data_IF_843227220371
#
_entry.id   IF_843227220371
#
_cell.length_a   1.000
_cell.length_b   1.000
_cell.length_c   1.000
_cell.angle_alpha   90.00
_cell.angle_beta   90.00
_cell.angle_gamma   90.00
#
_symmetry.space_group_name_H-M   'P 1'
#
loop_
_entity.id
_entity.type
_entity.pdbx_description
1 polymer ?
#
# COMPACT_ATOMS: atom_id res chain seq x y z
N UNK A 1 -17.86 -20.77 -4.13
CA UNK A 1 -16.98 -20.15 -4.66
C UNK A 1 -15.53 -20.13 -4.17
N UNK A 2 -14.41 -19.77 -5.31
CA UNK A 2 -13.31 -19.73 -4.99
C UNK A 2 -12.96 -18.63 -3.99
N UNK A 3 -12.16 -18.26 -3.24
CA UNK A 3 -11.46 -17.74 -2.20
C UNK A 3 -10.70 -16.57 -3.09
N UNK A 4 -11.41 -15.44 -4.03
CA UNK A 4 -10.54 -14.87 -4.84
C UNK A 4 -9.78 -13.74 -4.03
N UNK A 5 -9.89 -13.55 -2.64
CA UNK A 5 -8.95 -12.70 -1.53
C UNK A 5 -7.73 -13.64 -1.20
N UNK A 6 -8.08 -15.07 -1.37
CA UNK A 6 -6.55 -16.05 -0.74
C UNK A 6 -5.69 -15.82 -2.49
N UNK A 7 -6.54 -15.95 -3.32
CA UNK A 7 -5.85 -16.42 -4.52
C UNK A 7 -4.93 -14.51 -4.71
N UNK A 8 -6.08 -13.43 -4.55
CA UNK A 8 -4.63 -12.20 -4.61
C UNK A 8 -3.84 -12.04 -3.72
N UNK A 9 -3.26 -12.96 -2.66
CA UNK A 9 -2.87 -12.57 -1.48
C UNK A 9 -1.59 -13.55 -2.14
N UNK A 10 -2.13 -14.80 -2.60
CA UNK A 10 -0.89 -15.49 -3.46
C UNK A 10 -0.17 -14.90 -4.50
N UNK A 11 -1.14 -14.34 -5.58
CA UNK A 11 -1.02 -13.74 -7.05
C UNK A 11 0.20 -12.40 -6.57
N UNK A 12 0.01 -11.44 -5.23
CA UNK A 12 0.50 -10.61 -4.93
C UNK A 12 2.16 -11.43 -4.23
N UNK A 13 2.27 -12.27 -3.77
CA UNK A 13 3.51 -12.90 -3.52
C UNK A 13 4.66 -12.78 -4.24
N UNK A 14 3.46 -13.02 -5.77
CA UNK A 14 4.40 -13.36 -6.84
C UNK A 14 4.93 -12.20 -8.17
N UNK A 15 3.84 -11.23 -7.59
CA UNK A 15 3.46 -10.16 -8.50
C UNK A 15 3.61 -9.25 -8.10
N UNK A 16 3.81 -8.15 -8.77
CA UNK A 16 3.80 -6.67 -7.57
C UNK A 16 2.71 -6.54 -7.69
N UNK A 17 1.66 -6.20 -8.79
CA UNK A 17 0.71 -6.20 -8.74
C UNK A 17 -0.46 -6.80 -9.83
N UNK A 18 -1.75 -6.74 -9.22
CA UNK A 18 -2.97 -7.63 -9.43
C UNK A 18 -4.18 -6.64 -9.48
N UNK A 19 -5.16 -6.79 -10.59
CA UNK A 19 -6.41 -6.17 -10.75
C UNK A 19 -7.31 -7.00 -10.51
N UNK A 20 -8.05 -6.73 -9.32
CA UNK A 20 -9.50 -7.80 -9.28
C UNK A 20 -10.37 -7.29 -9.77
N UNK A 21 -11.77 -7.64 -10.72
CA UNK A 21 -12.71 -7.11 -11.36
C UNK A 21 -13.50 -8.08 -10.65
N UNK A 22 -14.57 -7.11 -10.00
CA UNK A 22 -16.24 -7.72 -9.66
C UNK A 22 -17.06 -7.08 -10.57
N UNK A 23 -17.99 -8.70 -10.93
CA UNK A 23 -18.87 -7.91 -12.17
C UNK A 23 -20.29 -7.72 -10.91
N UNK A 24 -21.08 -7.09 -11.41
CA UNK A 24 -22.46 -6.15 -10.94
C UNK A 24 -23.23 -6.59 -11.86
N UNK A 25 -24.25 -6.89 -11.06
CA UNK A 25 -25.69 -7.32 -12.22
C UNK A 25 -26.91 -6.46 -11.84
N UNK A 26 -27.72 -5.49 -12.30
CA UNK A 26 -28.64 -4.33 -11.47
C UNK A 26 -29.65 -5.45 -12.68
N UNK A 27 -30.35 -5.69 -11.89
CA UNK A 27 -31.67 -6.15 -12.91
C UNK A 27 -32.92 -5.60 -12.47
N UNK A 28 -32.99 -4.81 -11.03
CA UNK A 28 -34.03 -3.95 -10.98
C UNK A 28 -33.09 -3.13 -9.88
N UNK A 29 -33.67 -2.31 -9.09
CA UNK A 29 -33.38 -1.16 -8.17
C UNK A 29 -33.04 -2.74 -6.64
N UNK A 30 -34.23 -3.16 -6.82
CA UNK A 30 -34.43 -4.18 -5.44
C UNK A 30 -33.52 -5.69 -5.91
N UNK A 31 -33.03 -5.68 -6.76
CA UNK A 31 -32.47 -7.09 -7.61
C UNK A 31 -30.91 -6.69 -8.27
N UNK A 32 -30.12 -6.75 -7.00
CA UNK A 32 -28.60 -6.29 -7.68
C UNK A 32 -27.71 -7.59 -6.90
N UNK A 33 -26.81 -8.00 -7.86
CA UNK A 33 -26.32 -9.18 -7.86
C UNK A 33 -24.51 -9.32 -8.07
N UNK A 34 -24.03 -9.68 -7.12
CA UNK A 34 -22.33 -10.03 -8.00
C UNK A 34 -22.81 -10.99 -8.59
N UNK A 35 -22.31 -11.34 -10.12
CA UNK A 35 -21.90 -12.35 -10.73
C UNK A 35 -20.80 -12.98 -10.03
N UNK A 36 -19.85 -12.78 -10.68
CA UNK A 36 -18.09 -13.12 -10.14
C UNK A 36 -17.32 -12.17 -9.93
N UNK A 37 -16.35 -12.52 -8.79
CA UNK A 37 -15.09 -11.90 -8.92
C UNK A 37 -13.68 -12.51 -9.36
N UNK A 38 -13.03 -12.24 -10.28
CA UNK A 38 -11.88 -12.48 -11.22
C UNK A 38 -10.81 -11.97 -11.27
N UNK A 39 -9.56 -12.26 -11.03
CA UNK A 39 -8.22 -11.79 -10.91
C UNK A 39 -7.36 -11.61 -12.57
N UNK A 40 -6.96 -10.28 -12.66
CA UNK A 40 -6.27 -10.17 -13.83
C UNK A 40 -4.97 -9.45 -13.57
N UNK A 41 -4.10 -9.66 -13.72
CA UNK A 41 -2.54 -9.39 -13.54
C UNK A 41 -2.07 -8.68 -15.02
N UNK A 42 -0.85 -7.66 -15.30
CA UNK A 42 -0.66 -7.09 -16.31
C UNK A 42 -0.17 -7.89 -17.46
N UNK A 43 0.43 -8.96 -16.84
CA UNK A 43 1.06 -10.32 -17.94
C UNK A 43 -0.07 -10.84 -18.67
N UNK A 44 -1.66 -11.20 -18.21
CA UNK A 44 -2.97 -11.78 -18.63
C UNK A 44 -3.56 -10.64 -19.42
N UNK A 45 -3.22 -9.62 -19.88
CA UNK A 45 -3.62 -8.48 -20.35
C UNK A 45 -4.47 -8.68 -21.48
N UNK A 46 -3.37 -9.88 -22.18
CA UNK A 46 -3.49 -9.93 -23.84
C UNK A 46 -4.63 -10.71 -24.02
N UNK A 47 -5.37 -11.53 -23.38
CA UNK A 47 -6.31 -12.49 -23.19
C UNK A 47 -7.86 -12.51 -23.06
N UNK A 48 -7.86 -10.97 -22.68
CA UNK A 48 -9.12 -9.84 -22.24
C UNK A 48 -9.37 -9.21 -23.76
N UNK A 49 -11.08 -8.88 -23.81
CA UNK A 49 -11.00 -7.78 -24.77
C UNK A 49 -10.63 -6.34 -24.52
N UNK A 50 -10.74 -6.10 -26.51
CA UNK A 50 -10.04 -4.87 -26.06
C UNK A 50 -10.82 -3.64 -25.29
N UNK A 51 -11.61 -3.74 -25.07
CA UNK A 51 -12.13 -2.17 -24.35
C UNK A 51 -12.13 -2.15 -23.02
N UNK A 52 -11.87 -3.48 -22.79
CA UNK A 52 -11.89 -4.32 -20.78
C UNK A 52 -10.77 -3.84 -20.58
N UNK A 53 -9.74 -4.39 -21.33
CA UNK A 53 -7.87 -3.88 -21.77
C UNK A 53 -7.43 -2.47 -21.15
N UNK A 54 -7.93 -1.70 -22.43
CA UNK A 54 -7.41 -0.48 -22.22
C UNK A 54 -7.92 0.17 -20.79
N UNK A 55 -9.34 -0.08 -20.06
CA UNK A 55 -9.61 0.04 -18.99
C UNK A 55 -8.71 -0.28 -17.92
N UNK A 56 -8.61 -1.43 -17.81
CA UNK A 56 -7.57 -2.04 -16.54
C UNK A 56 -6.00 -1.46 -17.03
N UNK A 57 -5.16 -1.53 -18.36
CA UNK A 57 -4.20 -0.23 -18.06
C UNK A 57 -4.40 1.06 -17.66
N UNK A 58 -5.56 1.52 -17.89
CA UNK A 58 -6.11 2.86 -17.17
C UNK A 58 -5.96 2.94 -15.79
N UNK A 59 -6.72 1.87 -15.29
CA UNK A 59 -6.64 1.40 -13.25
C UNK A 59 -5.06 1.05 -13.48
N UNK A 60 -4.54 0.36 -13.71
CA UNK A 60 -3.54 0.07 -13.36
C UNK A 60 -2.04 1.19 -13.49
N UNK A 61 -2.27 2.40 -14.36
CA UNK A 61 -1.73 3.52 -14.66
C UNK A 61 -2.16 4.87 -13.59
N UNK A 62 -3.42 4.58 -13.36
CA UNK A 62 -3.70 5.50 -12.48
C UNK A 62 -4.08 5.10 -10.53
N UNK A 63 -3.88 3.66 -10.15
CA UNK A 63 -3.85 2.93 -9.32
C UNK A 63 -5.12 3.19 -8.22
N UNK A 64 -6.16 3.51 -9.00
CA UNK A 64 -7.53 3.79 -8.58
C UNK A 64 -8.71 2.95 -8.67
N UNK A 65 -9.29 2.34 -7.87
CA UNK A 65 -10.47 1.99 -8.57
C UNK A 65 -11.39 2.54 -9.90
N UNK A 66 -12.50 1.98 -10.21
CA UNK A 66 -12.65 2.60 -11.98
C UNK A 66 -13.80 1.62 -12.10
N UNK A 67 -15.03 2.05 -11.54
CA UNK A 67 -16.28 1.34 -12.39
C UNK A 67 -16.83 1.41 -14.27
N UNK A 68 -16.51 0.88 -14.52
CA UNK A 68 -16.83 0.40 -15.97
C UNK A 68 -18.24 -0.27 -16.27
N UNK A 69 -18.89 0.30 -17.46
CA UNK A 69 -19.85 -0.32 -17.83
C UNK A 69 -20.04 -1.05 -19.10
N UNK A 70 -20.37 -2.10 -19.08
CA UNK A 70 -20.21 -2.89 -20.41
C UNK A 70 -21.21 -2.51 -21.39
N UNK A 71 -21.03 -3.28 -23.07
CA UNK A 71 -21.93 -2.84 -23.74
C UNK A 71 -23.19 -4.01 -23.39
N UNK A 72 -23.35 -4.84 -22.54
CA UNK A 72 -24.31 -5.66 -21.94
C UNK A 72 -24.90 -4.75 -21.01
N UNK A 73 -24.72 -3.92 -20.34
CA UNK A 73 -25.30 -3.00 -19.50
C UNK A 73 -25.01 -3.65 -18.29
N UNK A 74 -23.87 -4.19 -17.46
CA UNK A 74 -23.39 -4.51 -16.93
C UNK A 74 -22.13 -3.63 -16.31
N UNK A 75 -22.14 -3.58 -14.80
CA UNK A 75 -21.48 -2.51 -13.89
C UNK A 75 -20.16 -3.67 -13.86
N UNK A 76 -18.52 -3.53 -14.10
CA UNK A 76 -17.61 -3.95 -12.97
C UNK A 76 -16.81 -2.75 -12.86
N UNK A 77 -16.24 -3.42 -11.45
CA UNK A 77 -15.60 -2.38 -10.80
C UNK A 77 -13.99 -3.17 -10.87
N UNK A 78 -13.21 -2.49 -11.55
CA UNK A 78 -12.14 -2.44 -11.43
C UNK A 78 -11.08 -2.60 -10.39
N UNK A 79 -10.48 -3.17 -9.40
CA UNK A 79 -9.21 -2.58 -8.40
C UNK A 79 -8.36 -2.78 -8.53
N UNK A 80 -7.04 -2.42 -8.53
CA UNK A 80 -5.61 -2.44 -8.36
C UNK A 80 -4.95 -2.46 -7.08
N UNK A 81 -4.70 -3.57 -6.66
CA UNK A 81 -4.10 -4.19 -5.81
C UNK A 81 -2.70 -4.25 -5.79
N UNK A 82 -1.85 -4.13 -4.82
CA UNK A 82 -0.30 -4.38 -4.57
C UNK A 82 0.29 -5.09 -3.93
N UNK A 83 1.62 -5.72 -3.81
CA UNK A 83 2.47 -6.03 -2.65
C UNK A 83 2.68 -5.33 -1.48
N UNK A 84 2.29 -6.31 -0.42
CA UNK A 84 2.87 -5.01 0.75
C UNK A 84 4.03 -3.94 0.68
N UNK A 85 4.17 -3.59 0.85
CA UNK A 85 5.21 -3.00 1.16
C UNK A 85 6.49 -2.96 2.34
N UNK A 86 7.53 -3.62 1.89
CA UNK A 86 8.67 -3.77 2.58
C UNK A 86 9.96 -2.95 3.35
N UNK A 87 9.95 -2.33 4.43
CA UNK A 87 10.89 -1.77 4.54
C UNK A 87 12.03 -2.38 5.44
N UNK A 88 12.86 -2.93 4.18
CA UNK A 88 14.58 -3.33 4.49
C UNK A 88 15.50 -2.22 5.05
N UNK A 89 15.94 -2.45 6.28
CA UNK A 89 16.68 -1.49 7.45
C UNK A 89 18.00 -2.45 7.34
N UNK A 90 19.31 -1.97 6.06
CA UNK A 90 20.64 -2.32 5.95
C UNK A 90 21.04 -1.35 7.52
N UNK A 91 21.67 -1.91 8.18
CA UNK A 91 22.30 -1.42 9.68
C UNK A 91 21.14 -1.43 10.56
N UNK A 92 21.64 -1.80 12.41
CA UNK A 92 20.40 -2.24 12.99
C UNK A 92 21.10 -0.92 14.17
N UNK A 93 21.78 -0.20 14.01
CA UNK A 93 21.78 1.13 14.70
C UNK A 93 21.13 1.91 15.62
N UNK A 94 21.30 3.36 16.02
CA UNK A 94 20.53 3.95 16.69
C UNK A 94 19.48 4.71 16.33
N UNK A 95 19.48 4.76 14.50
CA UNK A 95 18.38 5.42 14.12
C UNK A 95 17.43 4.04 13.71
N UNK A 96 17.93 2.87 13.79
CA UNK A 96 17.08 1.94 12.72
C UNK A 96 15.79 1.82 13.76
N UNK A 97 16.11 1.75 15.50
CA UNK A 97 15.14 1.52 16.22
C UNK A 97 13.57 2.49 15.89
N UNK A 98 14.09 3.53 16.10
CA UNK A 98 12.63 4.24 15.32
C UNK A 98 11.95 4.05 14.52
N UNK A 99 13.50 4.24 12.95
CA UNK A 99 12.93 3.53 12.09
C UNK A 99 12.16 2.42 11.72
N UNK A 100 12.51 1.55 12.73
CA UNK A 100 11.72 0.03 12.34
C UNK A 100 10.11 0.50 13.07
N UNK A 101 10.44 1.00 13.89
CA UNK A 101 8.92 1.03 14.31
C UNK A 101 7.84 2.16 13.69
N UNK A 102 8.67 3.01 13.18
CA UNK A 102 7.74 4.14 12.48
C UNK A 102 7.58 3.39 11.16
N UNK A 103 7.85 2.70 10.65
CA UNK A 103 7.59 1.83 9.46
C UNK A 103 6.50 0.96 9.73
N UNK A 104 6.64 -0.10 10.79
CA UNK A 104 5.76 -0.75 10.96
C UNK A 104 4.09 0.08 11.39
N UNK A 105 4.39 1.09 12.18
CA UNK A 105 3.04 1.82 12.55
C UNK A 105 2.64 2.76 11.78
N UNK A 106 2.83 2.75 10.16
CA UNK A 106 2.10 3.27 9.04
C UNK A 106 2.04 1.73 8.02
N UNK A 107 2.35 0.70 8.02
CA UNK A 107 2.28 -0.86 7.41
C UNK A 107 2.94 -1.43 6.69
N UNK A 108 4.28 -1.02 6.99
CA UNK A 108 5.41 -1.72 6.32
C UNK A 108 5.66 -3.16 6.64
N UNK A 109 5.84 -3.68 6.22
CA UNK A 109 6.57 -5.11 6.69
C UNK A 109 8.04 -5.07 7.18
N UNK A 110 8.44 -4.99 8.11
CA UNK A 110 10.01 -4.54 8.49
C UNK A 110 10.72 -5.23 8.65
N UNK A 111 12.11 -5.31 7.88
CA UNK A 111 13.12 -6.27 8.32
C UNK A 111 14.18 -5.45 8.39
N UNK A 112 14.88 -6.03 9.49
CA UNK A 112 15.76 -5.06 9.91
C UNK A 112 17.26 -6.02 9.66
N UNK A 113 18.28 -6.01 9.48
CA UNK A 113 19.78 -6.46 8.91
C UNK A 113 20.65 -5.98 9.42
N UNK A 114 21.60 -6.79 10.13
CA UNK A 114 23.03 -6.12 11.23
C UNK A 114 23.79 -7.49 11.34
N UNK A 115 25.24 -7.70 11.30
CA UNK A 115 26.21 -8.22 11.44
C UNK A 115 26.56 -8.60 12.56
N UNK A 116 25.81 -7.81 13.51
CA UNK A 116 26.21 -7.79 15.35
C UNK A 116 24.90 -8.38 15.90
N UNK A 117 25.04 -9.55 16.63
CA UNK A 117 24.10 -10.38 17.48
C UNK A 117 23.23 -8.65 18.62
N UNK A 118 24.45 -7.86 19.31
CA UNK A 118 23.86 -7.27 20.14
C UNK A 118 22.58 -5.78 18.74
N UNK A 119 22.90 -5.47 17.71
CA UNK A 119 22.02 -5.09 17.01
C UNK A 119 20.80 -5.55 15.97
N UNK A 120 21.15 -6.61 16.21
CA UNK A 120 20.17 -7.74 14.96
C UNK A 120 19.73 -8.43 15.70
N UNK A 121 18.41 -8.59 16.70
CA UNK A 121 18.14 -9.21 17.90
C UNK A 121 15.93 -8.95 17.53
N UNK A 122 15.01 -10.05 18.01
CA UNK A 122 13.91 -9.71 17.77
C UNK A 122 13.64 -8.45 19.54
N UNK A 123 14.53 -8.67 20.48
CA UNK A 123 14.07 -7.63 21.92
C UNK A 123 14.37 -6.13 21.45
N UNK A 124 15.34 -6.33 20.40
CA UNK A 124 15.85 -4.69 19.75
C UNK A 124 14.83 -4.19 19.02
N UNK A 125 14.03 -5.05 18.00
CA UNK A 125 13.12 -4.36 17.06
C UNK A 125 11.98 -5.53 17.62
N UNK A 126 10.87 -5.33 18.40
CA UNK A 126 9.99 -6.15 18.45
C UNK A 126 8.77 -5.98 17.53
N UNK A 127 8.49 -4.95 16.50
CA UNK A 127 7.76 -4.49 15.51
C UNK A 127 8.49 -5.05 14.50
N UNK A 128 9.72 -5.19 14.31
CA UNK A 128 10.24 -6.20 13.14
C UNK A 128 9.73 -7.23 12.58
N UNK A 129 9.00 -7.61 11.39
CA UNK A 129 8.24 -8.47 11.44
C UNK A 129 9.66 -9.87 11.04
N UNK A 130 10.77 -9.47 10.69
CA UNK A 130 12.01 -10.13 10.55
C UNK A 130 13.51 -9.48 11.24
N UNK A 131 14.19 -10.07 11.98
CA UNK A 131 15.62 -9.77 12.03
C UNK A 131 16.50 -10.64 11.55
N UNK A 132 17.69 -10.14 10.96
CA UNK A 132 18.46 -11.17 10.20
C UNK A 132 19.59 -10.38 11.12
N UNK A 133 20.80 -11.39 11.45
CA UNK A 133 21.96 -11.25 11.81
C UNK A 133 22.93 -12.00 11.82
N UNK A 134 22.88 -10.95 9.89
CA UNK A 134 23.73 -12.16 8.95
C UNK A 134 24.81 -10.24 8.17
N UNK A 135 25.60 -11.20 7.42
CA UNK A 135 26.53 -9.80 6.80
C UNK A 135 25.67 -9.61 5.89
N UNK A 136 26.23 -7.81 5.66
CA UNK A 136 25.83 -7.21 4.72
C UNK A 136 26.40 -7.42 2.81
N UNK A 137 27.59 -8.27 2.99
CA UNK A 137 27.81 -9.14 1.82
C UNK A 137 26.52 -10.33 1.43
N UNK A 138 26.08 -11.02 2.46
CA UNK A 138 25.30 -12.39 2.20
C UNK A 138 23.64 -12.39 2.51
N UNK A 139 23.55 -11.37 2.85
CA UNK A 139 21.81 -11.14 3.31
C UNK A 139 21.21 -11.01 2.11
N UNK A 140 21.45 -10.48 1.13
CA UNK A 140 20.52 -10.68 0.08
C UNK A 140 19.91 -11.58 -0.53
N UNK A 141 20.72 -12.74 -0.47
CA UNK A 141 20.36 -14.15 -1.10
C UNK A 141 19.47 -14.30 -0.16
N UNK A 142 18.94 -13.99 1.14
CA UNK A 142 17.69 -14.00 2.06
C UNK A 142 16.47 -12.83 1.60
N UNK A 143 17.34 -11.88 1.18
CA UNK A 143 16.30 -10.69 0.76
C UNK A 143 15.75 -10.98 -0.08
N UNK A 144 15.88 -11.14 -1.20
CA UNK A 144 15.75 -11.13 -2.51
C UNK A 144 14.97 -9.59 -3.18
N UNK A 145 15.47 -8.70 -2.92
CA UNK A 145 15.26 -7.41 -2.99
C UNK A 145 14.43 -7.51 -4.51
N UNK A 146 13.35 -6.93 -4.61
CA UNK A 146 12.24 -6.84 -5.67
C UNK A 146 10.94 -5.63 -5.39
N UNK A 147 10.22 -5.15 -6.14
CA UNK A 147 9.81 -3.77 -6.79
C UNK A 147 8.86 -3.17 -5.67
N UNK A 148 8.96 -4.14 -4.53
CA UNK A 148 7.71 -3.98 -3.31
C UNK A 148 8.39 -3.01 -2.52
N UNK A 149 10.06 -3.24 -2.35
CA UNK A 149 10.95 -3.41 -1.29
C UNK A 149 11.23 -1.62 -1.22
N UNK A 150 11.69 -0.77 -0.25
CA UNK A 150 12.17 0.25 0.44
C UNK A 150 13.02 -0.06 1.13
N UNK A 151 14.37 0.19 0.60
CA UNK A 151 15.61 -0.12 0.96
C UNK A 151 16.43 1.28 1.91
N UNK A 152 17.17 0.94 2.56
CA UNK A 152 17.06 2.46 3.59
C UNK A 152 19.02 1.56 4.13
N UNK A 153 19.85 2.40 3.93
CA UNK A 153 21.03 2.24 4.35
C UNK A 153 21.22 3.15 5.38
N UNK A 154 21.64 2.34 6.61
CA UNK A 154 21.71 2.91 7.79
C UNK A 154 23.17 2.09 8.52
N UNK A 155 24.17 1.64 7.69
CA UNK A 155 24.66 1.20 8.18
C UNK A 155 25.77 1.36 9.14
N UNK A 156 26.86 0.85 10.07
CA UNK A 156 27.66 1.59 10.98
C UNK A 156 28.88 1.83 10.39
N UNK A 157 29.10 2.16 9.45
CA UNK A 157 30.33 3.36 8.68
C UNK A 157 30.20 3.22 6.61
N UNK A 158 30.76 4.19 6.41
CA UNK A 158 31.15 3.64 5.04
C UNK A 158 31.57 2.69 4.21
N UNK A 159 31.88 2.08 4.37
CA UNK A 159 32.60 0.30 4.25
C UNK A 159 31.36 -0.04 4.03
N UNK A 160 30.15 -0.30 4.83
CA UNK A 160 29.19 -0.93 4.87
C UNK A 160 28.02 -0.60 3.78
N UNK A 161 28.03 0.90 4.04
CA UNK A 161 27.06 1.21 3.30
C UNK A 161 27.71 1.21 1.94
N UNK A 162 28.95 1.32 1.07
CA UNK A 162 29.26 0.84 0.27
C UNK A 162 29.07 -0.32 -0.56
N UNK A 163 29.34 -1.69 0.76
CA UNK A 163 28.92 -2.58 -0.05
C UNK A 163 27.25 -3.48 0.01
N UNK A 164 26.37 -2.69 0.79
CA UNK A 164 25.12 -2.45 0.55
C UNK A 164 24.53 -1.87 -0.67
N UNK A 165 25.03 -0.56 -1.08
CA UNK A 165 24.82 0.10 -1.75
C UNK A 165 25.59 -1.09 -3.62
N UNK A 166 26.40 -1.11 -3.49
CA UNK A 166 26.41 -2.01 -4.66
C UNK A 166 25.85 -2.94 -5.14
N UNK A 167 25.15 -4.23 -4.23
CA UNK A 167 24.42 -5.22 -3.68
C UNK A 167 22.92 -4.78 -4.58
N UNK A 168 22.65 -3.55 -4.26
CA UNK A 168 20.81 -3.72 -4.43
C UNK A 168 20.51 -2.33 -5.71
N UNK A 169 21.96 -1.28 -5.85
CA UNK A 169 22.23 -0.26 -6.43
C UNK A 169 21.08 -0.99 -8.23
N UNK A 170 21.34 -2.51 -8.71
CA UNK A 170 20.88 -2.82 -9.99
C UNK A 170 19.38 -3.81 -9.78
N UNK A 171 19.25 -3.33 -8.10
CA UNK A 171 17.32 -4.06 -8.34
C UNK A 171 16.14 -2.81 -8.26
N UNK A 172 15.45 -3.71 -8.24
CA UNK A 172 13.78 -2.74 -8.97
C UNK A 172 13.31 -2.09 -7.77
N UNK A 173 13.91 -2.11 -6.42
CA UNK A 173 13.07 -1.59 -5.26
C UNK A 173 12.71 -0.16 -5.65
N UNK A 174 11.44 0.21 -4.92
CA UNK A 174 10.99 1.10 -5.23
C UNK A 174 11.46 2.74 -4.56
N UNK A 175 12.28 2.29 -3.73
CA UNK A 175 12.95 3.24 -2.83
C UNK A 175 14.75 2.78 -2.38
N UNK A 176 15.78 3.95 -2.50
CA UNK A 176 16.94 3.22 -2.11
C UNK A 176 17.20 4.75 -2.12
N UNK A 177 17.55 4.32 -0.47
CA UNK A 177 18.02 5.74 0.58
C UNK A 177 19.47 5.14 0.99
N UNK A 178 20.35 6.48 1.64
CA UNK A 178 21.38 5.71 1.98
C UNK A 178 21.51 7.63 3.04
N UNK A 179 21.89 6.74 4.24
CA UNK A 179 22.67 7.71 5.19
C UNK A 179 24.16 8.62 4.81
N UNK A 180 24.23 9.37 5.15
CA UNK A 180 25.89 10.18 4.68
C UNK A 180 25.84 11.75 4.82
N UNK A 181 27.11 11.98 4.94
CA UNK A 181 27.25 13.87 4.92
C UNK A 181 27.64 13.50 3.37
N UNK A 182 27.09 15.00 2.77
CA UNK A 182 27.43 15.36 1.38
C UNK A 182 28.71 15.03 0.74
N UNK A 183 29.47 15.34 1.35
CA UNK A 183 30.99 15.06 0.95
C UNK A 183 31.28 13.56 0.89
N UNK A 184 30.53 12.62 1.86
CA UNK A 184 31.10 11.42 1.96
C UNK A 184 30.49 10.41 0.66
N UNK A 185 28.87 11.06 0.76
CA UNK A 185 28.30 10.39 -0.01
C UNK A 185 28.80 10.99 -1.86
N UNK A 186 29.39 11.93 -2.12
CA UNK A 186 29.59 12.24 -3.20
C UNK A 186 31.10 11.37 -3.68
N UNK A 187 31.95 11.06 -3.07
CA UNK A 187 33.17 10.97 -2.86
C UNK A 187 32.92 8.53 -3.68
N UNK A 188 31.79 8.17 -2.09
CA UNK A 188 31.37 7.34 -2.86
C UNK A 188 30.50 7.07 -3.88
N UNK A 189 29.90 7.96 -4.24
CA UNK A 189 29.29 8.11 -5.63
C UNK A 189 30.20 7.72 -7.08
N UNK A 190 31.15 9.09 -7.08
CA UNK A 190 32.11 8.76 -7.63
C UNK A 190 33.03 7.68 -8.06
N UNK A 191 33.36 7.14 -6.65
CA UNK A 191 33.97 5.86 -6.63
C UNK A 191 32.90 4.66 -7.67
N UNK A 192 31.87 4.43 -7.73
CA UNK A 192 31.01 3.69 -8.16
C UNK A 192 30.81 3.89 -9.93
N UNK A 193 30.91 5.00 -10.00
CA UNK A 193 30.76 5.96 -11.51
C UNK A 193 32.37 5.14 -11.42
N UNK A 194 33.52 5.35 -10.64
CA UNK A 194 34.55 4.74 -11.55
C UNK A 194 34.77 3.41 -11.46
N UNK A 195 33.70 2.77 -10.79
CA UNK A 195 33.76 1.03 -10.96
C UNK A 195 33.08 0.18 -11.99
N UNK A 196 32.09 1.41 -13.02
CA UNK A 196 31.65 1.18 -14.05
C UNK A 196 30.36 1.07 -13.48
N UNK A 197 29.53 1.65 -12.41
CA UNK A 197 27.71 1.53 -12.22
C UNK A 197 27.04 2.68 -13.01
N UNK A 198 25.94 2.53 -13.20
CA UNK A 198 25.39 3.38 -14.20
C UNK A 198 25.32 4.62 -13.22
N UNK A 199 25.88 5.71 -14.20
CA UNK A 199 25.43 6.48 -13.29
C UNK A 199 23.50 7.63 -13.57
N UNK A 200 23.40 7.17 -14.21
CA UNK A 200 21.30 7.53 -13.92
C UNK A 200 20.86 6.70 -12.56
N UNK A 201 21.37 5.04 -12.42
CA UNK A 201 20.94 4.45 -11.31
C UNK A 201 21.59 5.39 -9.75
N UNK A 202 22.48 5.77 -9.94
CA UNK A 202 23.06 6.56 -8.71
C UNK A 202 22.26 8.11 -8.38
N UNK A 203 22.19 8.22 -9.61
CA UNK A 203 21.25 9.59 -9.63
C UNK A 203 19.81 9.28 -8.76
N UNK A 204 19.24 8.28 -8.53
CA UNK A 204 17.90 8.00 -8.03
C UNK A 204 17.57 7.85 -6.69
N UNK A 205 19.31 7.19 -6.28
CA UNK A 205 19.71 7.28 -4.42
C UNK A 205 19.68 8.37 -3.88
N UNK A 206 18.71 7.97 -2.99
CA UNK A 206 17.78 9.58 -1.96
C UNK A 206 19.35 9.74 -0.93
N UNK A 207 20.51 10.45 -1.42
CA UNK A 207 21.68 10.60 -0.14
C UNK A 207 21.73 12.21 -0.09
N UNK A 208 22.05 12.62 0.71
CA UNK A 208 21.89 12.16 2.26
C UNK A 208 20.32 12.00 2.33
N UNK A 209 20.20 10.87 2.81
CA UNK A 209 18.65 10.28 3.13
C UNK A 209 17.62 11.46 3.99
N UNK A 210 16.31 11.28 3.77
CA UNK A 210 15.24 11.94 4.36
C UNK A 210 15.16 13.55 4.06
N UNK A 211 14.48 14.04 4.53
CA UNK A 211 13.81 15.23 4.17
C UNK A 211 14.84 16.47 4.89
N UNK A 212 14.82 17.09 4.20
CA UNK A 212 15.46 18.81 5.07
C UNK A 212 15.07 19.62 6.19
N UNK A 213 14.08 19.07 7.17
CA UNK A 213 13.74 19.34 8.34
C UNK A 213 14.47 19.63 9.63
N UNK A 214 15.36 19.66 9.58
CA UNK A 214 16.92 19.77 10.40
C UNK A 214 16.84 18.96 11.60
N UNK A 215 16.41 17.63 11.53
CA UNK A 215 16.80 17.02 11.67
C UNK A 215 18.19 16.67 12.86
N UNK A 216 18.18 16.08 14.07
CA UNK A 216 19.11 16.36 15.19
C UNK A 216 19.18 14.32 15.65
N UNK A 217 18.12 14.31 16.61
CA UNK A 217 17.76 13.29 16.98
C UNK A 217 17.48 12.04 16.54
N UNK A 218 18.09 10.72 16.47
CA UNK A 218 17.72 9.03 16.18
C UNK A 218 16.37 9.34 15.37
N UNK A 219 15.07 10.00 16.51
CA UNK A 219 13.70 9.89 16.21
C UNK A 219 13.54 11.27 15.15
N UNK A 220 13.91 11.82 15.16
CA UNK A 220 14.08 12.99 14.47
C UNK A 220 14.19 12.74 12.93
N UNK A 221 15.78 11.94 12.75
CA UNK A 221 16.24 11.60 11.07
C UNK A 221 15.42 10.10 11.11
N UNK A 222 15.38 9.83 12.04
CA UNK A 222 13.34 8.66 11.34
C UNK A 222 12.30 9.09 11.01
N UNK A 223 11.63 10.25 11.58
CA UNK A 223 10.71 10.86 10.74
C UNK A 223 11.26 11.63 9.72
N UNK A 224 12.42 11.73 9.34
CA UNK A 224 12.63 12.88 8.24
C UNK A 224 13.00 11.63 7.30
N UNK A 225 13.32 10.16 6.87
CA UNK A 225 13.25 9.27 6.36
C UNK A 225 12.17 8.90 6.36
N UNK A 226 11.01 8.66 7.32
CA UNK A 226 9.52 7.79 6.58
C UNK A 226 9.08 8.97 6.03
N UNK A 227 9.21 10.12 6.16
CA UNK A 227 8.28 10.97 5.37
C UNK A 227 8.78 11.54 4.44
N UNK A 228 10.15 11.23 3.45
CA UNK A 228 10.38 10.83 2.36
C UNK A 228 10.20 9.92 1.36
N UNK A 229 10.22 8.53 2.91
CA UNK A 229 9.71 7.55 1.99
C UNK A 229 7.87 7.42 1.41
N UNK A 230 7.22 8.22 2.43
CA UNK A 230 5.88 8.39 1.92
C UNK A 230 6.03 9.04 0.74
N UNK A 231 6.34 10.77 1.11
CA UNK A 231 6.81 11.58 -0.33
C UNK A 231 6.42 10.47 -1.25
N UNK A 232 7.59 9.41 -1.35
CA UNK A 232 8.16 9.18 -2.78
C UNK A 232 6.85 7.90 -2.98
N UNK A 233 5.94 7.30 -2.17
CA UNK A 233 4.96 6.36 -2.14
C UNK A 233 3.69 7.10 -2.54
N UNK A 234 3.60 8.45 -2.26
CA UNK A 234 2.20 8.92 -2.87
C UNK A 234 2.58 9.88 -3.54
N UNK A 235 3.70 10.30 -3.76
CA UNK A 235 3.74 11.60 -5.19
C UNK A 235 4.34 11.24 -6.15
N UNK A 236 5.30 9.93 -6.20
CA UNK A 236 6.12 9.05 -7.41
C UNK A 236 7.30 9.83 -7.38
N UNK A 237 7.63 11.32 -6.84
CA UNK A 237 8.65 12.20 -6.68
C UNK A 237 10.12 11.08 -7.33
N UNK A 238 10.77 11.82 -8.47
CA UNK A 238 12.28 11.21 -8.75
C UNK A 238 12.33 12.14 -7.67
N UNK A 239 13.94 12.07 -7.43
CA UNK A 239 14.92 12.78 -6.44
C UNK A 239 15.38 14.25 -6.93
N UNK A 240 14.74 14.69 -8.27
CA UNK A 240 14.95 15.73 -9.37
C UNK A 240 13.66 16.60 -9.61
N UNK A 241 12.62 16.30 -9.45
CA UNK A 241 11.48 16.91 -10.30
C UNK A 241 10.15 17.33 -8.75
N UNK A 242 9.77 19.00 -9.12
CA UNK A 242 8.90 19.24 -8.50
C UNK A 242 7.66 18.67 -8.06
N UNK A 243 6.56 19.08 -7.31
CA UNK A 243 5.48 18.49 -7.20
C UNK A 243 4.46 18.29 -8.24
N UNK A 244 4.19 16.71 -8.43
CA UNK A 244 2.83 16.41 -9.28
C UNK A 244 1.71 16.19 -8.16
N UNK A 245 0.80 16.13 -8.87
CA UNK A 245 -0.79 15.80 -8.46
C UNK A 245 -0.38 14.05 -7.28
N UNK A 246 -1.11 13.93 -6.51
CA UNK A 246 -1.22 12.91 -5.42
C UNK A 246 -1.68 11.94 -6.37
N UNK A 247 -0.72 10.92 -6.95
CA UNK A 247 -0.80 9.82 -6.98
C UNK A 247 -0.93 8.32 -6.25
N UNK A 248 -2.16 7.98 -5.89
CA UNK A 248 -2.35 7.09 -5.15
C UNK A 248 -2.11 5.83 -5.59
N UNK A 249 -0.79 5.25 -5.68
CA UNK A 249 -0.81 3.93 -6.51
C UNK A 249 -0.09 2.72 -5.52
N UNK A 250 -0.33 3.00 -4.75
CA UNK A 250 0.51 2.23 -3.55
C UNK A 250 -0.57 1.66 -2.36
N UNK A 251 -2.02 1.83 -2.74
CA UNK A 251 -2.94 2.09 -1.63
C UNK A 251 -3.13 2.69 -0.08
N UNK A 252 -4.20 2.84 0.20
CA UNK A 252 -4.74 3.62 1.36
C UNK A 252 -4.98 2.06 1.83
N UNK A 253 -4.75 0.39 1.33
CA UNK A 253 -5.53 -0.66 1.54
C UNK A 253 -5.05 -1.17 3.11
N UNK A 254 -5.58 -1.22 4.02
CA UNK A 254 -5.12 -2.13 5.02
C UNK A 254 -5.49 -3.64 4.87
N UNK A 255 -3.83 -4.27 4.72
CA UNK A 255 -3.59 -5.57 4.45
C UNK A 255 -4.16 -6.44 5.53
N UNK A 256 -4.33 -5.94 6.83
CA UNK A 256 -5.30 -6.86 7.40
C UNK A 256 -6.61 -6.97 7.50
N UNK A 257 -7.37 -6.44 6.48
CA UNK A 257 -8.54 -6.60 6.08
C UNK A 257 -8.72 -7.88 4.42
N UNK A 258 -7.53 -7.28 3.54
CA UNK A 258 -6.86 -8.40 3.22
C UNK A 258 -7.29 -9.98 3.61
N UNK A 259 -5.77 -10.06 4.61
CA UNK A 259 -5.98 -11.10 5.38
C UNK A 259 -7.40 -11.47 5.46
N UNK A 260 -7.90 -11.05 6.32
CA UNK A 260 -9.28 -11.57 6.62
C UNK A 260 -10.53 -11.63 5.72
N UNK A 261 -10.40 -11.06 4.54
CA UNK A 261 -11.16 -11.23 3.66
C UNK A 261 -10.64 -12.85 3.04
N UNK A 262 -9.39 -12.98 2.85
CA UNK A 262 -8.49 -13.75 2.19
C UNK A 262 -8.81 -15.63 3.43
N UNK A 263 -9.15 -15.49 4.85
CA UNK A 263 -9.47 -16.15 5.72
C UNK A 263 -10.36 -16.96 5.46
N UNK A 264 -10.34 -18.26 5.74
CA UNK A 264 -12.00 -19.34 5.93
C UNK A 264 -12.74 -19.03 7.03
N UNK A 265 -13.22 -17.49 7.05
CA UNK A 265 -13.96 -16.98 7.86
C UNK A 265 -15.60 -17.18 7.66
N UNK A 266 -15.95 -18.33 8.64
CA UNK A 266 -17.75 -18.31 8.32
C UNK A 266 -18.42 -17.60 8.78
N UNK A 267 -18.05 -16.56 9.35
CA UNK A 267 -18.90 -15.39 9.30
C UNK A 267 -19.31 -14.42 8.36
N UNK A 268 -20.50 -14.40 8.19
CA UNK A 268 -21.30 -13.26 6.97
C UNK A 268 -20.95 -11.82 7.26
N UNK A 269 -20.06 -11.21 5.97
CA UNK A 269 -19.64 -9.70 6.38
C UNK A 269 -20.18 -8.92 5.26
N UNK A 270 -20.14 -7.66 4.84
CA UNK A 270 -20.19 -6.95 4.06
C UNK A 270 -18.80 -6.14 4.32
N UNK A 271 -18.18 -5.75 2.69
CA UNK A 271 -17.51 -5.31 2.51
C UNK A 271 -18.05 -4.23 1.86
N UNK A 272 -17.14 -2.70 2.60
CA UNK A 272 -17.67 -1.71 1.99
C UNK A 272 -16.41 -0.93 1.44
N UNK A 273 -16.49 -0.45 -0.16
CA UNK A 273 -15.42 -0.38 -0.52
C UNK A 273 -15.43 1.51 -1.05
N UNK A 274 -14.67 2.60 -0.61
CA UNK A 274 -14.78 3.29 -1.73
C UNK A 274 -14.24 3.60 -3.15
N UNK A 275 -15.22 3.95 -4.03
CA UNK A 275 -14.91 3.87 -5.62
C UNK A 275 -14.79 5.55 -5.99
N UNK A 276 -15.50 6.13 -5.72
CA UNK A 276 -14.82 7.15 -6.28
C UNK A 276 -15.22 8.83 -5.01
N UNK A 277 -14.35 9.84 -5.53
CA UNK A 277 -14.81 11.02 -4.32
C UNK A 277 -14.78 12.70 -5.06
N UNK A 278 -15.08 13.68 -4.58
CA UNK A 278 -15.50 14.81 -5.11
C UNK A 278 -14.78 15.62 -3.75
N UNK A 279 -13.83 16.47 -3.69
CA UNK A 279 -13.67 17.22 -2.71
C UNK A 279 -12.68 16.44 -1.68
N UNK A 280 -12.49 16.91 -0.27
CA UNK A 280 -11.68 16.92 1.09
C UNK A 280 -12.90 15.41 1.75
N UNK A 281 -12.29 14.34 1.47
CA UNK A 281 -12.49 13.21 2.14
C UNK A 281 -11.27 12.61 3.25
N UNK A 282 -11.78 11.96 4.28
CA UNK A 282 -10.83 10.84 5.21
C UNK A 282 -9.67 10.39 4.25
N UNK A 283 -10.45 9.18 3.52
CA UNK A 283 -10.11 8.37 2.82
C UNK A 283 -9.79 8.34 1.18
N UNK A 284 -9.19 7.48 0.76
CA UNK A 284 -9.25 7.97 -0.92
C UNK A 284 -10.01 6.58 -1.19
N UNK A 285 -10.33 6.72 -3.19
CA UNK A 285 -11.03 5.60 -3.96
C UNK A 285 -10.17 4.27 -2.94
N UNK A 286 -10.47 3.41 -2.95
CA UNK A 286 -9.79 1.69 -2.60
C UNK A 286 -9.80 1.31 -1.02
N UNK A 287 -10.03 2.39 -0.16
CA UNK A 287 -10.40 2.70 1.16
C UNK A 287 -11.46 1.25 1.16
N UNK A 288 -11.03 0.26 2.37
CA UNK A 288 -11.96 -0.74 2.47
C UNK A 288 -12.42 -0.82 3.80
N UNK A 289 -13.36 -0.76 4.55
CA UNK A 289 -13.85 -1.60 5.60
C UNK A 289 -14.62 -2.62 5.67
N UNK A 290 -15.13 -3.79 6.47
CA UNK A 290 -15.55 -4.65 7.11
C UNK A 290 -16.10 -4.43 8.37
N UNK A 291 -17.86 -4.77 7.88
CA UNK A 291 -18.81 -5.15 8.88
C UNK A 291 -19.42 -6.32 8.70
N UNK A 292 -19.63 -6.51 10.04
CA UNK A 292 -19.99 -8.22 10.48
C UNK A 292 -21.52 -7.40 11.15
N UNK A 293 -22.17 -8.77 11.15
CA UNK A 293 -23.62 -8.83 11.33
C UNK A 293 -23.96 -7.96 13.15
N UNK A 294 -22.95 -8.47 13.38
CA UNK A 294 -23.18 -7.70 15.18
C UNK A 294 -22.76 -6.67 15.32
N UNK A 295 -21.80 -6.14 14.34
CA UNK A 295 -20.97 -4.63 14.28
C UNK A 295 -19.62 -4.32 14.67
N UNK A 296 -19.36 -5.32 14.73
CA UNK A 296 -17.33 -5.37 14.44
C UNK A 296 -17.26 -5.04 13.02
N UNK A 297 -16.39 -3.95 12.92
CA UNK A 297 -15.54 -3.78 12.11
C UNK A 297 -14.22 -3.93 11.78
N UNK A 298 -13.08 -3.61 10.93
CA UNK A 298 -12.05 -4.16 10.32
C UNK A 298 -11.87 -3.34 9.34
N UNK A 299 -10.51 -2.14 9.18
CA UNK A 299 -10.82 -1.19 8.63
C UNK A 299 -11.46 -0.02 8.88
N UNK A 300 -10.94 1.06 7.84
CA UNK A 300 -11.69 2.12 7.77
C UNK A 300 -11.74 3.08 6.48
N UNK A 301 -13.19 3.57 5.92
CA UNK A 301 -13.39 4.59 4.75
C UNK A 301 -13.01 5.69 5.56
N UNK A 302 -12.66 6.27 6.79
CA UNK A 302 -12.19 7.55 6.95
C UNK A 302 -13.03 8.05 8.43
N UNK A 303 -13.59 7.45 8.99
CA UNK A 303 -14.13 7.39 10.35
C UNK A 303 -15.14 9.13 10.66
N UNK A 304 -16.28 8.62 11.46
CA UNK A 304 -16.83 9.55 11.74
C UNK A 304 -18.50 9.35 11.67
N UNK A 305 -19.26 10.35 11.47
CA UNK A 305 -20.73 10.07 11.49
C UNK A 305 -20.89 9.14 9.77
N UNK A 306 -20.41 9.69 8.56
CA UNK A 306 -20.16 8.73 7.46
C UNK A 306 -19.91 7.50 7.41
N UNK A 307 -19.28 6.91 7.91
CA UNK A 307 -19.35 5.26 8.62
C UNK A 307 -20.19 4.59 9.54
N UNK A 308 -20.26 5.66 10.64
CA UNK A 308 -21.98 4.73 11.24
C UNK A 308 -23.35 4.69 10.01
N UNK A 309 -23.85 6.11 9.14
CA UNK A 309 -24.58 5.78 8.18
C UNK A 309 -24.14 4.14 7.59
N UNK A 310 -23.12 4.54 6.82
CA UNK A 310 -22.98 3.11 5.79
C UNK A 310 -22.68 1.62 6.76
N UNK A 311 -22.32 1.74 7.95
CA UNK A 311 -22.51 0.78 8.77
C UNK A 311 -24.05 0.55 9.16
N UNK A 312 -24.94 1.11 9.24
CA UNK A 312 -26.25 0.56 9.17
C UNK A 312 -27.01 -0.07 7.85
N UNK A 313 -26.94 0.89 6.75
CA UNK A 313 -27.10 0.14 5.88
C UNK A 313 -26.17 -0.73 5.13
N UNK A 314 -25.01 -1.09 5.93
CA UNK A 314 -23.99 -2.45 5.32
C UNK A 314 -25.11 -3.85 6.43
N UNK A 315 -25.38 -3.75 7.58
CA UNK A 315 -26.27 -4.37 8.79
C UNK A 315 -27.60 -4.73 7.75
N UNK A 316 -28.31 -4.10 7.34
CA UNK A 316 -29.24 -4.17 6.46
C UNK A 316 -29.02 -5.17 5.84
N UNK A 317 -28.30 -4.60 4.62
CA UNK A 317 -27.81 -5.58 3.62
C UNK A 317 -27.76 -7.01 3.93
N UNK A 318 -26.96 -7.13 5.12
CA UNK A 318 -26.61 -8.75 5.56
C UNK A 318 -27.98 -9.11 6.20
N UNK A 319 -28.60 -8.56 6.42
CA UNK A 319 -30.11 -9.28 6.84
C UNK A 319 -30.91 -9.03 5.72
N UNK A 320 -30.75 -8.84 4.67
CA UNK A 320 -31.43 -9.09 3.14
C UNK A 320 -31.06 -10.02 3.05
N UNK A 321 -29.85 -11.04 2.59
CA UNK A 321 -29.19 -12.27 2.62
C UNK A 321 -27.89 -12.28 1.37
N UNK A 322 -27.89 -11.11 0.57
CA UNK A 322 -26.71 -11.41 -0.70
C UNK A 322 -27.23 -10.06 -1.78
N UNK A 323 -26.15 -9.76 -2.62
CA UNK A 323 -26.44 -8.64 -3.95
C UNK A 323 -25.01 -7.45 -2.81
N UNK A 324 -25.42 -6.31 -3.84
CA UNK A 324 -24.74 -5.09 -3.55
C UNK A 324 -25.62 -3.99 -3.54
N UNK A 325 -25.43 -2.71 -3.18
CA UNK A 325 -25.91 -1.27 -3.27
C UNK A 325 -24.72 -0.30 -2.99
N UNK A 326 -25.14 0.23 -3.85
CA UNK A 326 -24.44 1.91 -3.76
C UNK A 326 -24.70 2.85 -3.10
N UNK A 327 -23.74 3.69 -2.70
CA UNK A 327 -24.36 4.85 -1.51
C UNK A 327 -23.31 5.99 -1.40
N UNK A 328 -24.04 7.32 -2.12
CA UNK A 328 -23.17 8.64 -1.61
C UNK A 328 -23.54 9.03 -0.48
N UNK A 329 -22.66 9.34 0.14
CA UNK A 329 -22.08 9.69 1.53
C UNK A 329 -21.90 11.47 1.13
N UNK A 330 -22.43 12.37 1.61
CA UNK A 330 -22.14 13.22 1.58
C UNK A 330 -21.88 14.04 3.11
N UNK A 331 -20.51 14.60 2.95
CA UNK A 331 -20.48 15.21 4.49
C UNK A 331 -19.85 16.95 3.89
N UNK A 332 -20.75 17.11 3.40
CA UNK A 332 -20.34 19.23 3.22
C UNK A 332 -21.83 19.94 3.78
N UNK A 333 -22.58 18.78 4.36
CA UNK A 333 -23.70 18.96 5.16
C UNK A 333 -23.63 20.72 6.17
N UNK A 334 -24.76 21.14 6.57
CA UNK A 334 -24.64 21.79 8.10
C UNK A 334 -25.10 21.31 9.28
N UNK A 335 -25.79 19.71 9.45
CA UNK A 335 -25.43 19.12 10.33
C UNK A 335 -23.90 18.75 10.43
N UNK A 336 -23.02 18.69 9.74
CA UNK A 336 -21.68 18.24 10.02
C UNK A 336 -21.23 19.52 11.30
N UNK A 337 -21.68 20.74 11.03
CA UNK A 337 -20.87 22.10 11.39
C UNK A 337 -21.14 22.20 13.24
N UNK A 338 -22.20 21.16 13.82
CA UNK A 338 -22.72 20.87 15.07
C UNK A 338 -21.78 19.60 15.70
N UNK A 339 -20.77 18.99 15.11
CA UNK A 339 -20.43 17.63 15.62
C UNK A 339 -18.98 17.76 15.53
N UNK A 340 -18.27 18.64 14.71
CA UNK A 340 -16.96 19.36 14.66
C UNK A 340 -15.89 18.65 14.17
N UNK A 341 -16.39 17.41 13.02
CA UNK A 341 -15.04 16.74 12.33
C UNK A 341 -15.81 16.59 11.25
N UNK A 342 -15.61 17.79 9.91
CA UNK A 342 -16.35 17.50 8.86
C UNK A 342 -14.86 17.96 7.59
N UNK A 343 -15.00 16.67 6.90
CA UNK A 343 -14.29 16.67 5.64
C UNK A 343 -15.21 16.88 4.81
N UNK A 344 -14.90 17.92 3.58
CA UNK A 344 -15.99 18.84 3.10
C UNK A 344 -15.86 18.93 1.45
N UNK A 345 -16.41 16.90 1.53
CA UNK A 345 -16.65 16.05 0.44
C UNK A 345 -17.60 15.04 -0.02
N UNK A 346 -17.74 14.64 -0.71
CA UNK A 346 -18.29 13.51 -0.97
C UNK A 346 -17.65 12.29 -1.69
N UNK A 347 -18.22 11.01 -1.15
CA UNK A 347 -17.53 9.97 -1.68
C UNK A 347 -19.15 8.80 -2.32
N UNK A 348 -18.35 8.24 -2.63
CA UNK A 348 -19.59 6.98 -3.60
C UNK A 348 -18.70 5.80 -2.79
N UNK A 349 -19.50 4.84 -1.93
CA UNK A 349 -19.42 3.22 -1.75
C UNK A 349 -20.31 2.60 -2.05
N UNK A 350 -19.31 1.21 -2.58
CA UNK A 350 -19.88 0.18 -3.08
C UNK A 350 -20.14 -0.66 -1.69
N UNK A 351 -20.99 -1.32 -0.92
CA UNK A 351 -21.46 -2.24 -0.07
C UNK A 351 -22.25 -3.46 -0.95
N UNK A 352 -21.03 -4.79 -0.77
CA UNK A 352 -21.09 -5.73 -0.90
C UNK A 352 -21.20 -7.04 0.04
N UNK A 353 -22.29 -7.80 0.18
CA UNK A 353 -21.97 -9.15 1.14
C UNK A 353 -21.36 -9.95 0.67
N UNK A 354 -20.31 -10.14 1.59
CA UNK A 354 -19.62 -11.59 1.55
C UNK A 354 -19.75 -12.64 2.40
N UNK A 355 -20.32 -13.87 1.26
CA UNK A 355 -21.04 -15.01 1.77
C UNK A 355 -20.01 -15.64 3.00
N UNK A 356 -21.03 -16.23 3.92
CA UNK A 356 -19.67 -16.85 4.84
C UNK A 356 -19.60 -17.96 3.80
N UNK A 357 -18.57 -18.57 4.34
CA UNK A 357 -17.96 -19.59 3.67
C UNK A 357 -18.92 -20.98 4.45
N UNK A 358 -19.15 -22.04 4.10
CA UNK A 358 -19.93 -23.05 4.53
C UNK A 358 -19.23 -24.01 4.39
#
# INVERSE_FOLDING_TARGET
>A
MDNQYAKLIEDLQQKNQVVMLTRLKTVTEADKTIIEKSLISKDELETVDKQLQKTIENILIKGLPELIVTADNETVLGEPFYSEGRLIILGGGHIAKPLAKYGADIGFKVTVVDDRPAFANQGRFPEASQVLCESFETCFDHLQVNASDYVVIVTRGHRHDAVCLRQVLDSDSEYLGMIGSKRRVKNLMELLVGEGFDEGKLNQVYSPIGLKIGAVTPEEIAISIMAEIISKKRLHQSASEGPKRRQTNQSDFDYEVLENLASNDTEKRAIITVVSKKGSVPRGPGAKMIIWSDGRSLGSIGGGCSEAEVSLVARDLLQSGSGYLTMKVDMTGSVAEDEGMVCGGIMDVLIEVYPSKK
#
